data_IF_817521692453
#
_entry.id   IF_817521692453
#
_cell.length_a   1.000
_cell.length_b   1.000
_cell.length_c   1.000
_cell.angle_alpha   90.00
_cell.angle_beta   90.00
_cell.angle_gamma   90.00
#
_symmetry.space_group_name_H-M   'P 1'
#
loop_
_entity.id
_entity.type
_entity.pdbx_description
1 polymer ?
#
# COMPACT_ATOMS: atom_id res chain seq x y z
N UNK A 1 14.33 -36.59 6.81
CA UNK A 1 14.73 -35.40 6.88
C UNK A 1 13.24 -34.95 6.78
N UNK A 2 12.61 -34.07 7.22
CA UNK A 2 11.21 -33.83 7.32
C UNK A 2 11.10 -31.90 7.29
N UNK A 3 10.73 -32.23 5.85
CA UNK A 3 10.69 -31.02 5.36
C UNK A 3 9.36 -29.67 6.02
N UNK A 4 10.01 -29.27 6.59
CA UNK A 4 9.07 -27.94 7.64
C UNK A 4 7.96 -27.13 6.26
N UNK A 5 6.97 -28.13 5.91
CA UNK A 5 5.92 -27.61 5.23
C UNK A 5 5.87 -25.44 5.84
N UNK A 6 6.27 -24.81 5.44
CA UNK A 6 5.62 -23.66 6.01
C UNK A 6 4.20 -23.29 5.50
N UNK A 7 3.35 -23.14 6.31
CA UNK A 7 1.63 -22.21 6.22
C UNK A 7 1.87 -20.96 5.30
N UNK A 8 1.58 -21.08 4.03
CA UNK A 8 1.84 -20.15 3.07
C UNK A 8 0.67 -19.07 3.87
N UNK A 9 0.85 -18.29 4.58
CA UNK A 9 -0.29 -16.92 5.34
C UNK A 9 -0.70 -16.28 4.06
N UNK A 10 -1.56 -16.64 3.21
CA UNK A 10 -2.20 -15.72 1.94
C UNK A 10 -1.44 -14.61 1.29
N UNK A 11 -0.29 -14.66 1.48
CA UNK A 11 0.67 -13.84 0.47
C UNK A 11 0.88 -14.04 -0.61
N UNK A 12 -0.04 -13.21 -1.25
CA UNK A 12 0.00 -13.55 -3.35
C UNK A 12 1.21 -14.52 -3.49
N UNK A 13 0.76 -15.46 -4.07
CA UNK A 13 1.83 -15.85 -4.52
C UNK A 13 2.50 -15.10 -5.95
N UNK A 14 4.32 -15.08 -5.41
CA UNK A 14 4.94 -14.34 -6.15
C UNK A 14 4.99 -15.36 -7.66
N UNK A 15 4.06 -14.93 -8.29
CA UNK A 15 4.04 -15.05 -9.58
C UNK A 15 5.61 -15.72 -10.55
N UNK A 16 5.62 -17.13 -10.06
CA UNK A 16 6.94 -17.31 -10.91
C UNK A 16 6.60 -17.24 -12.43
N UNK A 17 7.15 -16.46 -13.24
CA UNK A 17 6.99 -16.25 -14.66
C UNK A 17 8.03 -17.39 -14.82
N UNK A 18 7.97 -18.58 -15.31
CA UNK A 18 8.44 -19.23 -16.33
C UNK A 18 8.48 -19.16 -18.13
N UNK A 19 10.04 -18.66 -18.11
CA UNK A 19 10.13 -17.89 -19.77
C UNK A 19 9.13 -19.14 -20.36
N UNK A 20 9.11 -20.68 -20.28
CA UNK A 20 8.88 -21.58 -21.16
C UNK A 20 7.72 -21.65 -21.90
N UNK A 21 6.66 -21.32 -20.55
CA UNK A 21 5.54 -21.51 -21.21
C UNK A 21 4.28 -19.80 -21.51
N UNK A 22 4.67 -19.29 -22.57
CA UNK A 22 3.96 -17.95 -22.57
C UNK A 22 2.27 -18.54 -22.42
N UNK A 23 1.83 -19.62 -22.98
CA UNK A 23 0.35 -19.52 -23.33
C UNK A 23 -0.14 -20.21 -21.45
N UNK A 24 0.27 -20.77 -20.71
CA UNK A 24 0.36 -20.61 -19.23
C UNK A 24 0.22 -19.56 -18.76
N UNK A 25 0.86 -18.10 -19.35
CA UNK A 25 0.52 -16.87 -18.14
C UNK A 25 -0.82 -16.27 -19.16
N UNK A 26 -0.96 -16.54 -20.13
CA UNK A 26 -1.95 -16.04 -21.06
C UNK A 26 -3.33 -16.50 -20.81
N UNK A 27 -3.39 -18.06 -20.45
CA UNK A 27 -4.59 -18.63 -19.37
C UNK A 27 -4.24 -18.81 -18.05
N UNK A 28 -3.96 -18.10 -17.07
CA UNK A 28 -3.70 -17.71 -16.27
C UNK A 28 -5.11 -17.60 -15.34
N UNK A 29 -5.90 -18.39 -14.44
CA UNK A 29 -7.16 -17.54 -14.06
C UNK A 29 -7.32 -16.63 -12.65
N UNK A 30 -5.57 -17.02 -12.10
CA UNK A 30 -5.74 -16.07 -11.20
C UNK A 30 -4.86 -14.61 -10.99
N UNK A 31 -4.72 -13.80 -10.84
CA UNK A 31 -3.56 -12.54 -10.72
C UNK A 31 -4.17 -12.13 -12.43
N UNK A 32 -4.98 -12.74 -13.34
CA UNK A 32 -4.69 -12.47 -14.54
C UNK A 32 -5.95 -11.35 -14.96
N UNK A 33 -5.61 -10.36 -16.03
CA UNK A 33 -6.40 -9.60 -16.26
C UNK A 33 -7.71 -10.15 -17.50
N UNK A 34 -7.69 -11.51 -17.33
CA UNK A 34 -8.29 -11.93 -18.07
C UNK A 34 -10.19 -12.31 -17.42
N UNK A 35 -9.90 -12.12 -15.55
CA UNK A 35 -11.85 -12.10 -15.26
C UNK A 35 -11.99 -10.86 -15.94
N UNK A 36 -11.50 -9.68 -15.27
CA UNK A 36 -12.10 -8.61 -16.13
C UNK A 36 -12.15 -7.82 -17.19
N UNK A 37 -11.65 -8.35 -18.16
CA UNK A 37 -11.61 -8.09 -20.03
C UNK A 37 -12.54 -9.39 -20.51
N UNK A 38 -12.29 -11.04 -20.38
CA UNK A 38 -13.47 -11.40 -21.05
C UNK A 38 -14.13 -11.76 -20.89
N UNK A 39 -15.39 -10.71 -20.19
CA UNK A 39 -16.66 -10.88 -20.36
C UNK A 39 -17.05 -9.54 -21.33
N UNK A 40 -15.74 -8.54 -21.33
CA UNK A 40 -16.62 -7.75 -22.37
C UNK A 40 -15.73 -7.92 -23.93
N UNK A 41 -14.72 -8.89 -23.79
CA UNK A 41 -14.60 -9.78 -25.14
C UNK A 41 -15.62 -10.63 -25.82
N UNK A 42 -16.34 -11.19 -25.03
CA UNK A 42 -17.55 -12.22 -24.99
C UNK A 42 -18.70 -11.43 -25.43
N UNK A 43 -18.94 -10.08 -24.87
CA UNK A 43 -20.01 -9.45 -25.01
C UNK A 43 -19.83 -8.82 -26.65
N UNK A 44 -18.80 -8.37 -26.76
CA UNK A 44 -18.08 -7.80 -28.38
C UNK A 44 -18.31 -8.93 -29.33
N UNK A 45 -17.62 -10.40 -29.09
CA UNK A 45 -18.41 -11.17 -29.77
C UNK A 45 -19.24 -11.38 -30.06
N UNK A 46 -20.19 -11.52 -29.35
CA UNK A 46 -21.98 -11.94 -29.05
C UNK A 46 -22.56 -10.54 -30.20
N UNK A 47 -22.37 -9.60 -29.94
CA UNK A 47 -23.26 -8.48 -31.02
C UNK A 47 -21.91 -8.55 -32.18
N UNK A 48 -21.29 -8.68 -32.53
CA UNK A 48 -20.79 -9.03 -33.67
C UNK A 48 -21.17 -10.35 -34.52
N UNK A 49 -21.39 -11.28 -33.99
CA UNK A 49 -22.26 -12.75 -34.56
C UNK A 49 -23.89 -11.96 -34.62
N UNK A 50 -24.40 -11.00 -33.74
CA UNK A 50 -25.27 -10.43 -34.10
C UNK A 50 -25.94 -9.64 -35.18
N UNK A 51 -25.06 -8.82 -35.29
CA UNK A 51 -24.77 -7.71 -36.16
C UNK A 51 -24.39 -8.91 -37.52
N UNK A 52 -23.92 -9.48 -37.62
CA UNK A 52 -23.88 -10.79 -39.07
C UNK A 52 -24.97 -11.15 -39.36
N UNK A 53 -26.05 -11.65 -38.32
CA UNK A 53 -26.95 -12.21 -38.16
C UNK A 53 -28.65 -11.18 -38.68
N UNK A 54 -27.96 -9.81 -38.74
CA UNK A 54 -29.06 -9.00 -38.94
C UNK A 54 -28.70 -8.68 -40.21
N UNK A 55 -27.66 -8.72 -40.79
CA UNK A 55 -27.27 -8.15 -41.72
C UNK A 55 -27.66 -9.58 -43.24
N UNK A 56 -27.53 -10.77 -42.66
CA UNK A 56 -28.60 -11.97 -43.66
C UNK A 56 -29.72 -11.58 -43.41
N UNK A 57 -30.40 -11.09 -42.72
CA UNK A 57 -32.06 -10.52 -42.82
C UNK A 57 -32.47 -9.30 -43.74
N UNK A 58 -30.97 -8.68 -44.46
CA UNK A 58 -31.08 -7.91 -45.46
C UNK A 58 -31.67 -5.99 -44.78
N UNK A 59 -30.62 -6.37 -43.17
CA UNK A 59 -30.82 -4.95 -42.79
C UNK A 59 -29.59 -4.23 -42.98
N UNK A 60 -29.64 -3.59 -43.73
CA UNK A 60 -27.95 -2.56 -44.38
C UNK A 60 -27.69 -1.23 -43.01
N UNK A 61 -26.87 -2.15 -42.12
CA UNK A 61 -25.81 -1.43 -41.15
C UNK A 61 -24.84 -0.70 -41.38
N UNK A 62 -24.30 -0.31 -42.78
CA UNK A 62 -23.29 0.64 -43.15
C UNK A 62 -22.99 1.48 -42.45
N UNK A 63 -22.14 1.69 -41.69
CA UNK A 63 -21.28 2.70 -40.73
C UNK A 63 -20.05 3.07 -41.15
N UNK A 64 -19.77 4.03 -41.21
CA UNK A 64 -18.75 4.87 -41.97
C UNK A 64 -17.26 4.25 -41.50
N UNK A 65 -16.83 3.87 -42.40
CA UNK A 65 -15.19 3.05 -41.92
C UNK A 65 -14.38 4.18 -41.50
N UNK A 66 -14.49 5.60 -41.82
CA UNK A 66 -13.82 6.37 -41.44
C UNK A 66 -13.72 6.93 -39.85
N UNK A 67 -15.02 6.90 -39.51
CA UNK A 67 -15.43 7.84 -37.68
C UNK A 67 -15.07 6.19 -36.75
N UNK A 68 -14.32 4.58 -37.42
CA UNK A 68 -14.06 3.49 -36.91
C UNK A 68 -12.48 3.97 -36.10
N UNK A 69 -11.93 4.29 -37.95
CA UNK A 69 -10.40 4.01 -37.78
C UNK A 69 -9.90 5.63 -37.07
N UNK A 70 -10.38 6.75 -36.94
CA UNK A 70 -10.06 7.83 -36.20
C UNK A 70 -10.32 7.52 -34.63
N UNK A 71 -11.52 6.84 -34.29
CA UNK A 71 -11.65 6.82 -33.17
C UNK A 71 -10.96 5.55 -32.25
N UNK A 72 -10.13 4.25 -33.10
CA UNK A 72 -9.50 3.79 -33.09
C UNK A 72 -7.78 4.01 -32.62
N UNK A 73 -7.47 5.44 -33.40
CA UNK A 73 -6.02 6.16 -33.24
C UNK A 73 -6.42 6.89 -31.65
N UNK A 74 -7.46 7.49 -31.59
CA UNK A 74 -7.89 8.46 -30.41
C UNK A 74 -7.99 7.03 -29.17
N UNK A 75 -8.24 6.13 -29.02
CA UNK A 75 -8.20 5.54 -28.11
C UNK A 75 -6.96 4.91 -27.60
N UNK A 76 -6.03 4.16 -28.64
CA UNK A 76 -4.64 3.72 -28.69
C UNK A 76 -4.16 5.15 -27.85
N UNK A 77 -4.01 6.34 -28.52
CA UNK A 77 -3.09 7.10 -27.46
C UNK A 77 -3.51 7.66 -26.52
N UNK A 78 -4.85 7.65 -26.21
CA UNK A 78 -5.36 7.76 -24.58
C UNK A 78 -4.74 6.56 -23.89
N UNK A 79 -4.57 5.35 -24.38
CA UNK A 79 -4.38 4.14 -23.55
C UNK A 79 -3.12 4.10 -23.63
N UNK A 80 -2.51 4.32 -24.04
CA UNK A 80 -0.56 4.82 -24.29
C UNK A 80 -0.22 5.54 -23.13
N UNK A 81 -1.00 7.10 -23.56
CA UNK A 81 -0.16 7.87 -22.56
C UNK A 81 -1.02 7.73 -21.11
N UNK A 82 -2.14 7.11 -20.52
CA UNK A 82 -2.69 6.53 -19.16
C UNK A 82 -1.65 5.76 -19.06
N UNK A 83 -1.33 4.61 -19.84
CA UNK A 83 -0.13 3.57 -19.50
C UNK A 83 1.37 4.35 -18.83
N UNK A 84 1.60 4.91 -19.59
CA UNK A 84 2.32 5.61 -19.58
C UNK A 84 2.96 6.49 -18.64
N UNK A 85 1.84 7.24 -17.91
CA UNK A 85 1.54 8.45 -16.48
C UNK A 85 1.53 6.93 -15.76
N UNK A 86 0.77 5.58 -15.47
CA UNK A 86 0.67 5.01 -14.48
C UNK A 86 2.32 4.35 -14.44
N UNK A 87 2.66 3.56 -15.42
CA UNK A 87 4.15 3.69 -15.04
C UNK A 87 5.20 4.13 -14.47
N UNK A 88 5.23 6.06 -15.07
CA UNK A 88 6.01 6.54 -14.19
C UNK A 88 5.92 7.01 -12.93
N UNK A 89 4.42 6.67 -12.59
CA UNK A 89 3.94 6.94 -11.10
C UNK A 89 4.58 5.68 -10.39
N UNK A 90 4.29 4.67 -10.48
CA UNK A 90 4.85 3.27 -10.30
C UNK A 90 6.08 3.07 -9.63
N UNK A 91 7.11 3.86 -11.22
CA UNK A 91 8.52 3.98 -10.96
C UNK A 91 8.67 4.69 -9.62
N UNK A 92 7.79 5.84 -9.65
CA UNK A 92 8.05 7.25 -8.27
C UNK A 92 8.08 6.31 -7.20
N UNK A 93 6.71 5.67 -6.72
CA UNK A 93 6.41 5.26 -5.56
C UNK A 93 7.73 3.79 -5.79
N UNK A 94 8.32 3.02 -6.27
CA UNK A 94 9.66 2.45 -5.98
C UNK A 94 10.56 3.06 -5.56
N UNK A 95 10.86 4.26 -6.23
CA UNK A 95 11.68 5.19 -5.68
C UNK A 95 11.88 5.75 -4.53
N UNK A 96 10.61 5.46 -3.94
CA UNK A 96 10.35 6.30 -2.47
C UNK A 96 10.67 5.34 -1.68
N UNK A 97 10.35 4.25 -1.96
CA UNK A 97 10.17 2.61 -1.38
C UNK A 97 11.59 2.29 -0.95
N UNK A 98 12.22 2.03 -2.00
CA UNK A 98 13.93 2.29 -2.00
C UNK A 98 14.23 3.29 -0.79
N UNK A 99 14.36 4.10 -1.15
CA UNK A 99 14.79 5.24 -0.24
C UNK A 99 14.50 5.26 1.10
N UNK A 100 13.21 5.03 1.74
CA UNK A 100 12.51 4.50 2.73
C UNK A 100 13.69 3.50 3.33
N UNK A 101 13.06 2.09 2.53
CA UNK A 101 14.02 1.33 2.94
C UNK A 101 15.90 1.94 3.39
N UNK A 102 16.13 1.75 2.28
CA UNK A 102 17.57 2.70 2.88
C UNK A 102 17.76 3.77 4.10
N UNK A 103 17.20 4.25 4.88
CA UNK A 103 17.00 5.49 5.28
C UNK A 103 16.92 4.54 6.79
N UNK A 104 15.65 3.48 6.66
CA UNK A 104 15.28 2.55 7.98
C UNK A 104 16.80 1.87 8.12
N UNK A 105 17.66 1.16 7.26
CA UNK A 105 18.43 0.51 7.19
C UNK A 105 20.03 1.69 8.28
N UNK A 106 20.26 2.85 7.65
CA UNK A 106 20.80 3.73 8.13
C UNK A 106 20.65 4.10 9.28
N UNK A 107 19.45 4.25 10.15
CA UNK A 107 18.83 4.40 11.33
C UNK A 107 19.11 3.62 12.36
N UNK A 108 19.00 2.03 11.50
CA UNK A 108 19.44 0.60 12.22
C UNK A 108 20.32 1.44 12.81
N UNK A 109 21.45 1.02 11.55
CA UNK A 109 23.17 1.17 12.23
C UNK A 109 23.34 2.28 12.89
N UNK A 110 22.87 3.24 12.94
CA UNK A 110 23.06 4.25 13.75
C UNK A 110 22.38 3.99 15.51
N UNK A 111 21.90 3.87 15.09
CA UNK A 111 20.79 3.11 16.22
C UNK A 111 22.08 2.69 17.31
N UNK A 112 22.33 1.45 16.71
CA UNK A 112 23.41 0.36 17.26
C UNK A 112 24.68 1.60 17.41
N UNK A 113 25.16 2.12 16.91
CA UNK A 113 26.41 2.99 16.92
C UNK A 113 26.45 3.37 18.17
N UNK A 114 25.36 4.62 18.18
CA UNK A 114 25.15 5.18 19.44
C UNK A 114 25.61 4.36 20.66
N UNK A 115 24.51 3.00 20.78
CA UNK A 115 24.40 2.32 21.82
C UNK A 115 25.54 0.98 22.11
N UNK A 116 26.70 1.39 21.12
CA UNK A 116 27.98 0.52 21.58
C UNK A 116 28.99 0.27 22.59
N UNK A 117 28.68 1.72 23.53
CA UNK A 117 29.29 1.53 24.90
C UNK A 117 28.78 1.03 25.77
N UNK A 118 26.87 0.58 25.26
CA UNK A 118 26.36 0.37 26.45
C UNK A 118 25.74 -1.06 26.02
N UNK A 119 26.98 -2.14 27.60
CA UNK A 119 26.28 -3.44 26.98
C UNK A 119 25.23 -4.02 27.65
N UNK A 120 24.19 -2.81 28.78
CA UNK A 120 23.57 -3.46 29.40
C UNK A 120 22.02 -4.07 28.67
N UNK A 121 21.39 -4.71 29.26
CA UNK A 121 20.25 -5.39 28.36
C UNK A 121 18.88 -4.35 27.69
N UNK A 122 18.56 -3.38 28.77
CA UNK A 122 17.76 -2.57 28.18
C UNK A 122 18.30 -1.64 27.39
N UNK A 123 19.51 -1.45 26.92
CA UNK A 123 20.13 -0.77 25.69
C UNK A 123 19.75 -2.36 24.89
N UNK A 124 19.71 -3.05 24.66
CA UNK A 124 19.44 -4.24 23.37
C UNK A 124 17.96 -4.43 23.42
N UNK A 125 17.49 -4.11 23.78
CA UNK A 125 15.86 -4.50 23.90
C UNK A 125 15.58 -3.08 23.65
N UNK A 126 15.47 -1.70 24.11
CA UNK A 126 15.68 -0.99 23.43
C UNK A 126 16.20 -0.47 21.50
N UNK A 127 17.12 -0.75 21.39
CA UNK A 127 17.55 -1.35 19.87
C UNK A 127 16.60 -2.30 19.31
N UNK A 128 16.16 -3.66 19.87
CA UNK A 128 15.47 -4.34 19.13
C UNK A 128 13.75 -3.60 18.82
N UNK A 129 13.82 -2.90 20.03
CA UNK A 129 12.10 -2.34 19.83
C UNK A 129 12.08 -1.36 19.00
N UNK A 130 13.51 -0.49 18.42
CA UNK A 130 13.56 0.75 17.58
C UNK A 130 13.65 -0.37 16.09
N UNK A 131 14.19 -1.55 16.03
CA UNK A 131 14.38 -2.23 14.57
C UNK A 131 12.83 -2.66 14.69
N UNK A 132 11.89 -3.29 15.27
CA UNK A 132 10.82 -3.89 15.18
C UNK A 132 9.76 -2.85 14.78
N UNK A 133 9.85 -1.87 15.35
CA UNK A 133 8.64 -0.65 14.56
C UNK A 133 9.43 -0.05 13.09
N UNK A 134 10.87 -0.05 12.93
CA UNK A 134 11.22 0.26 11.67
C UNK A 134 10.62 -1.06 10.67
N UNK A 135 10.80 -2.10 10.90
CA UNK A 135 10.46 -3.30 10.28
C UNK A 135 8.83 -3.06 9.83
N UNK A 136 8.29 -2.72 11.09
CA UNK A 136 6.57 -2.91 10.81
C UNK A 136 6.03 -1.64 10.13
N UNK A 137 6.72 -0.43 10.35
CA UNK A 137 6.71 1.36 9.43
C UNK A 137 6.75 0.60 8.09
N UNK A 138 8.15 0.15 7.59
CA UNK A 138 8.26 -0.73 6.40
C UNK A 138 7.10 -1.60 5.48
N UNK A 139 6.48 -2.63 6.33
CA UNK A 139 5.46 -3.76 5.92
C UNK A 139 4.04 -2.54 5.81
N UNK A 140 4.24 -1.85 7.12
CA UNK A 140 3.03 -0.75 6.36
C UNK A 140 2.77 -0.37 5.37
N UNK A 141 4.19 0.48 4.99
CA UNK A 141 4.05 1.16 3.62
C UNK A 141 4.10 0.46 2.26
N UNK A 142 4.54 -0.92 2.33
CA UNK A 142 4.51 -1.55 1.27
C UNK A 142 3.45 -2.47 1.30
N UNK A 143 2.80 -2.59 2.16
CA UNK A 143 1.49 -2.97 1.91
C UNK A 143 0.35 -2.04 1.70
N UNK A 144 0.38 -0.58 1.87
CA UNK A 144 0.03 0.21 1.41
C UNK A 144 -0.24 0.23 0.32
N UNK A 145 0.97 0.57 -0.56
CA UNK A 145 1.84 0.57 -2.12
C UNK A 145 1.17 -0.24 -2.67
N UNK A 146 1.07 -1.49 -2.42
CA UNK A 146 0.69 -2.66 -3.08
C UNK A 146 -0.54 -3.44 -3.12
N UNK A 147 -1.37 -3.48 -2.00
CA UNK A 147 -2.77 -3.90 -1.79
C UNK A 147 -4.16 -3.16 -2.26
N UNK A 148 -3.23 -2.21 -2.71
CA UNK A 148 -4.36 -0.75 -3.02
C UNK A 148 -5.60 -0.81 -2.54
N UNK A 149 -6.27 -0.96 -1.23
CA UNK A 149 -6.96 -0.70 -0.50
C UNK A 149 -8.24 -2.19 -0.60
N UNK A 150 -7.67 -3.35 -1.15
CA UNK A 150 -8.41 -4.53 -0.56
C UNK A 150 -8.50 -4.91 0.67
N UNK A 151 -7.61 -4.71 1.54
CA UNK A 151 -7.43 -4.98 2.87
C UNK A 151 -6.98 -4.12 3.43
N UNK A 152 -7.45 -3.75 4.81
CA UNK A 152 -6.85 -2.51 5.41
C UNK A 152 -5.43 -2.61 5.77
N UNK A 153 -4.53 -1.62 6.38
CA UNK A 153 -3.59 -1.63 6.93
C UNK A 153 -2.98 -2.00 8.13
N UNK A 154 -4.43 -2.09 9.14
CA UNK A 154 -4.65 -2.31 10.66
C UNK A 154 -4.38 -3.66 10.57
N UNK A 155 -5.24 -4.51 9.28
CA UNK A 155 -5.57 -5.90 9.54
C UNK A 155 -4.19 -6.63 9.49
N UNK A 156 -3.01 -6.39 9.01
CA UNK A 156 -1.73 -7.11 9.33
C UNK A 156 -1.54 -7.65 10.21
N UNK A 157 -1.13 -8.76 10.66
CA UNK A 157 -1.48 -9.84 11.93
C UNK A 157 -0.40 -8.98 12.77
N UNK A 158 0.98 -8.51 12.18
CA UNK A 158 2.01 -7.71 12.61
C UNK A 158 1.81 -6.29 13.61
N UNK A 159 0.40 -5.78 13.35
CA UNK A 159 -0.10 -4.98 13.98
C UNK A 159 -1.61 -5.03 15.11
N UNK A 160 -1.67 -6.43 14.84
CA UNK A 160 -2.82 -6.72 15.63
C UNK A 160 -2.49 -6.51 17.23
N UNK A 161 -1.61 -7.25 17.41
CA UNK A 161 -0.36 -7.15 18.98
C UNK A 161 -0.63 -5.69 19.35
N UNK A 162 -0.45 -4.67 18.15
CA UNK A 162 0.34 -3.17 18.54
C UNK A 162 -1.21 -2.42 18.96
N UNK A 163 -0.88 -1.67 20.19
CA UNK A 163 -1.99 -0.41 20.44
C UNK A 163 -2.38 0.21 19.28
N UNK A 164 -2.28 0.00 18.33
CA UNK A 164 -2.47 0.72 17.13
C UNK A 164 -4.04 0.77 16.65
N UNK A 165 -4.52 -0.20 17.22
CA UNK A 165 -6.30 0.13 17.54
C UNK A 165 -6.97 1.49 18.09
N UNK A 166 -6.18 1.97 19.34
CA UNK A 166 -6.21 3.03 20.27
C UNK A 166 -6.56 4.20 19.15
N UNK A 167 -5.50 4.18 18.17
CA UNK A 167 -5.19 5.34 17.12
C UNK A 167 -6.47 5.81 16.54
N UNK A 168 -6.51 4.57 15.69
CA UNK A 168 -7.29 4.52 14.74
C UNK A 168 -9.11 4.74 15.14
N UNK A 169 -9.16 4.78 16.49
CA UNK A 169 -10.49 5.04 16.86
C UNK A 169 -10.66 6.15 17.58
N UNK A 170 -9.32 6.95 17.67
CA UNK A 170 -9.24 8.24 18.17
C UNK A 170 -10.23 9.52 17.38
N UNK A 171 -10.91 9.50 16.28
CA UNK A 171 -11.29 10.45 15.58
C UNK A 171 -12.46 11.04 16.07
N UNK A 172 -13.18 10.78 17.09
CA UNK A 172 -14.48 10.75 17.66
C UNK A 172 -14.12 10.76 19.50
N UNK A 173 -13.81 11.28 20.15
CA UNK A 173 -13.94 12.14 21.31
C UNK A 173 -13.60 13.81 20.72
N UNK A 174 -14.68 14.44 20.47
CA UNK A 174 -14.57 15.42 20.78
C UNK A 174 -14.87 16.15 21.90
N UNK A 175 -13.63 16.54 22.44
CA UNK A 175 -13.30 16.98 23.41
C UNK A 175 -14.06 18.36 23.66
N UNK A 176 -15.62 18.49 24.04
CA UNK A 176 -15.59 19.69 24.59
C UNK A 176 -17.17 20.17 24.11
N UNK A 177 -18.38 19.28 23.72
CA UNK A 177 -19.52 19.88 24.00
C UNK A 177 -20.42 19.00 24.95
N UNK A 178 -20.46 19.28 25.77
CA UNK A 178 -20.93 19.37 27.48
C UNK A 178 -23.01 19.13 27.19
N UNK A 179 -23.16 18.98 26.00
CA UNK A 179 -24.61 19.03 25.68
C UNK A 179 -25.33 17.61 25.25
N UNK A 180 -26.04 17.12 26.46
CA UNK A 180 -26.10 15.73 26.43
C UNK A 180 -27.67 15.41 25.44
N UNK A 181 -28.29 16.49 24.90
CA UNK A 181 -28.92 16.31 24.65
C UNK A 181 -29.13 16.16 22.49
N UNK A 182 -27.91 16.71 22.05
CA UNK A 182 -27.93 16.30 20.74
C UNK A 182 -27.32 14.64 20.78
N UNK A 183 -28.16 13.81 20.98
CA UNK A 183 -28.01 12.32 20.23
C UNK A 183 -27.97 12.54 18.81
N UNK A 184 -27.04 12.94 17.61
CA UNK A 184 -27.25 13.10 16.87
C UNK A 184 -26.82 11.25 16.56
N UNK A 185 -27.81 10.81 15.46
CA UNK A 185 -27.48 9.57 15.15
C UNK A 185 -26.58 9.24 14.71
N UNK A 186 -25.97 8.11 15.25
CA UNK A 186 -24.94 7.02 14.93
C UNK A 186 -24.16 7.21 13.46
N UNK A 187 -24.76 7.50 12.46
CA UNK A 187 -24.67 7.43 10.90
C UNK A 187 -24.52 8.34 10.27
N UNK A 188 -24.69 9.33 11.10
CA UNK A 188 -24.97 10.79 10.48
C UNK A 188 -24.15 11.99 10.19
N UNK A 189 -22.95 11.52 10.87
CA UNK A 189 -21.80 12.75 10.19
C UNK A 189 -21.48 12.49 8.74
N UNK A 190 -22.25 13.62 8.06
CA UNK A 190 -22.55 14.08 6.62
C UNK A 190 -21.42 14.82 6.75
N UNK A 191 -20.16 14.82 6.69
CA UNK A 191 -18.94 15.36 5.93
C UNK A 191 -17.54 14.89 7.00
N UNK A 192 -17.22 14.41 5.90
CA UNK A 192 -15.97 13.69 5.91
C UNK A 192 -15.41 12.37 5.44
N UNK A 193 -16.04 11.60 4.19
CA UNK A 193 -15.96 10.57 4.04
C UNK A 193 -14.24 10.23 3.84
N UNK A 194 -13.66 9.73 4.23
CA UNK A 194 -12.29 9.46 4.69
C UNK A 194 -12.50 8.16 3.92
N UNK A 195 -12.22 8.34 2.63
CA UNK A 195 -12.11 6.88 1.95
C UNK A 195 -11.19 6.07 2.78
N UNK A 196 -11.25 4.46 2.92
CA UNK A 196 -10.76 3.74 3.18
C UNK A 196 -9.02 3.73 3.34
N UNK A 197 -8.90 4.26 1.89
CA UNK A 197 -7.71 4.86 1.19
C UNK A 197 -7.27 6.17 2.54
N UNK A 198 -7.71 6.48 3.27
CA UNK A 198 -7.12 8.07 3.78
C UNK A 198 -6.42 7.43 5.26
N UNK A 199 -7.81 6.27 5.57
CA UNK A 199 -7.29 5.84 6.89
C UNK A 199 -6.15 4.87 6.92
N UNK A 200 -6.03 4.55 5.32
CA UNK A 200 -4.41 3.43 5.36
C UNK A 200 -3.48 4.52 5.39
N UNK A 201 -3.30 5.60 4.44
CA UNK A 201 -2.19 6.62 4.51
C UNK A 201 -1.86 7.03 5.79
N UNK A 202 -2.62 6.95 6.33
CA UNK A 202 -2.59 7.86 7.91
C UNK A 202 -1.55 6.95 9.00
N UNK A 203 -1.38 5.43 8.47
CA UNK A 203 -1.01 4.47 9.48
C UNK A 203 0.18 4.27 9.37
N UNK A 204 1.42 4.41 8.44
CA UNK A 204 2.45 5.11 8.05
C UNK A 204 2.70 5.79 8.90
N UNK A 205 2.04 7.26 8.56
CA UNK A 205 3.05 8.55 9.22
C UNK A 205 2.24 8.33 10.63
N UNK A 206 1.63 7.69 11.81
CA UNK A 206 1.66 7.37 13.06
C UNK A 206 2.54 6.93 13.06
N UNK A 207 2.91 5.61 12.55
CA UNK A 207 4.12 4.55 13.12
C UNK A 207 5.11 5.13 12.68
N UNK A 208 5.46 6.07 12.05
CA UNK A 208 6.81 6.93 11.95
C UNK A 208 6.81 8.19 13.17
N UNK A 209 5.97 8.47 13.86
CA UNK A 209 5.79 9.12 15.14
C UNK A 209 5.79 8.51 15.81
N UNK A 210 5.37 7.35 16.16
CA UNK A 210 5.77 6.54 17.23
C UNK A 210 7.01 6.43 17.22
N UNK A 211 7.80 6.39 15.67
CA UNK A 211 8.81 5.81 16.21
C UNK A 211 10.05 6.42 16.46
N UNK A 212 9.77 7.80 16.05
CA UNK A 212 10.70 9.64 16.66
C UNK A 212 10.64 9.08 18.11
N UNK A 213 9.22 8.89 18.61
CA UNK A 213 8.67 9.08 20.41
C UNK A 213 9.68 7.49 20.90
N UNK A 214 9.73 6.97 20.32
CA UNK A 214 10.30 5.94 21.20
C UNK A 214 11.82 6.02 20.91
N UNK A 215 12.14 6.50 20.11
CA UNK A 215 13.54 7.47 19.64
C UNK A 215 14.44 8.46 20.57
N UNK A 216 13.26 9.20 21.15
CA UNK A 216 13.25 10.17 22.00
C UNK A 216 13.32 10.09 23.46
N UNK A 217 12.41 8.91 23.93
CA UNK A 217 12.12 8.33 24.77
C UNK A 217 13.95 7.88 25.54
N UNK A 218 14.85 7.41 24.79
CA UNK A 218 16.02 7.32 25.23
C UNK A 218 17.11 8.17 25.81
N UNK A 219 16.16 9.45 25.25
CA UNK A 219 16.91 10.67 26.12
C UNK A 219 17.28 10.98 27.46
N UNK A 220 15.69 10.14 28.20
CA UNK A 220 15.81 10.11 29.04
C UNK A 220 16.68 9.36 30.58
N UNK A 221 17.66 8.12 29.54
CA UNK A 221 18.59 8.23 30.12
C UNK A 221 19.99 9.12 30.41
N UNK A 222 20.66 8.79 31.72
CA UNK A 222 21.67 9.56 31.99
C UNK A 222 22.98 10.04 31.21
N UNK A 223 22.71 11.45 30.78
CA UNK A 223 23.84 12.47 31.07
C UNK A 223 25.18 12.11 31.09
N UNK A 224 25.48 12.06 29.72
CA UNK A 224 26.36 13.01 28.62
C UNK A 224 25.54 13.76 27.65
N UNK A 225 25.41 14.65 27.62
CA UNK A 225 24.62 15.86 26.73
C UNK A 225 25.60 15.31 25.08
N UNK A 226 24.55 14.71 24.54
CA UNK A 226 24.73 14.22 23.29
C UNK A 226 25.72 15.52 22.47
N UNK A 227 27.14 15.74 21.31
CA UNK A 227 27.00 16.12 20.83
C UNK A 227 25.96 16.98 20.30
N UNK A 228 25.49 17.85 19.84
CA UNK A 228 24.26 18.58 19.01
C UNK A 228 24.28 17.77 17.43
N UNK A 229 25.44 17.77 17.16
CA UNK A 229 25.57 17.50 15.80
C UNK A 229 24.92 16.34 15.14
N UNK A 230 25.48 15.23 15.88
CA UNK A 230 24.53 13.73 16.13
C UNK A 230 23.69 13.84 15.80
N UNK A 231 22.91 14.08 17.05
CA UNK A 231 22.09 14.38 17.41
C UNK A 231 21.11 15.06 16.00
N UNK A 232 21.06 16.50 15.80
CA UNK A 232 20.72 16.91 14.35
C UNK A 232 20.13 16.09 13.14
N UNK A 233 21.56 14.87 13.13
CA UNK A 233 21.84 14.17 11.75
C UNK A 233 20.71 13.00 12.10
N UNK A 234 20.55 12.43 13.67
CA UNK A 234 19.64 11.79 13.54
C UNK A 234 18.42 12.05 13.26
N UNK A 235 17.89 13.64 13.92
CA UNK A 235 16.03 14.10 13.48
C UNK A 235 16.38 14.47 12.37
N UNK A 236 17.21 14.41 11.09
CA UNK A 236 17.45 14.69 9.96
C UNK A 236 16.98 13.76 8.97
N UNK A 237 17.05 12.20 9.80
CA UNK A 237 16.79 11.58 9.03
C UNK A 237 15.30 10.24 8.85
N UNK A 238 14.57 11.07 10.12
CA UNK A 238 13.10 10.74 10.70
C UNK A 238 12.50 11.07 10.00
#
# INVERSE_FOLDING_TARGET
MTGIQRQDLGYSRTVSYSNSNHLSLILQRWGSINRKVLPFCLANTLLAVMLVRLQEKGIDLSISEFGHEFMSVLVSFLVINKLSYTLNLYYECLGYLSKMNQSSIELTQLTCAFTDGYQQDEYKEWRLNVTIQILTLLRATVFMVYKGGEENVWEISELKDHPLELFVSDDIRVRGTSNPRLKLPKELYVWGYHLKSDKNLRVPIRLAQRLRNTIMEHKMLPTDPLDTIQERTLMDLV
#
